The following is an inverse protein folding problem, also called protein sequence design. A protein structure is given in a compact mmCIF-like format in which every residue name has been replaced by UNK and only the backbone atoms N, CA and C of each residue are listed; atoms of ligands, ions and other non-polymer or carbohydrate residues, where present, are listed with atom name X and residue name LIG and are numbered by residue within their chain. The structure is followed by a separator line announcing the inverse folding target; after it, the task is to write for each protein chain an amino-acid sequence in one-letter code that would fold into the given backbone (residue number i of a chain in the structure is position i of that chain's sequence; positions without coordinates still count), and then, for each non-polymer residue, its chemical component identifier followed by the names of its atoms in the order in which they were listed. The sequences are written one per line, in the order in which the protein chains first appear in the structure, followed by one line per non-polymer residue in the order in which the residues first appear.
data_IF_533349095351
#
_entry.id   IF_533349095351
#
_cell.length_a   1.000
_cell.length_b   1.000
_cell.length_c   1.000
_cell.angle_alpha   90.00
_cell.angle_beta   90.00
_cell.angle_gamma   90.00
#
_symmetry.space_group_name_H-M   'P 1'
#
loop_
_entity.id
_entity.type
_entity.pdbx_description
1 polymer ?
#
# COMPACT_ATOMS: atom_id res chain seq x y z
N UNK A 1 10.65 1.35 12.03
CA UNK A 1 10.10 2.53 10.76
C UNK A 1 8.46 2.65 11.28
N UNK A 2 7.73 3.93 11.98
CA UNK A 2 6.73 3.86 12.20
C UNK A 2 5.82 4.18 10.90
N UNK A 3 4.54 3.88 11.38
CA UNK A 3 3.64 3.92 10.67
C UNK A 3 3.44 5.22 9.82
N UNK A 4 3.54 6.26 10.58
CA UNK A 4 3.40 7.68 10.51
C UNK A 4 4.11 8.03 9.37
N UNK A 5 5.00 7.88 8.78
CA UNK A 5 5.60 7.86 7.24
C UNK A 5 5.07 7.62 6.18
N UNK A 6 4.97 6.22 6.36
CA UNK A 6 4.61 5.34 5.52
C UNK A 6 3.35 5.98 4.72
N UNK A 7 2.48 6.37 4.62
CA UNK A 7 1.45 7.27 3.76
C UNK A 7 2.52 8.34 2.97
N UNK A 8 3.09 9.28 3.49
CA UNK A 8 4.36 10.00 2.87
C UNK A 8 5.16 9.30 1.72
N UNK A 9 5.81 8.30 1.94
CA UNK A 9 6.49 7.41 1.54
C UNK A 9 6.02 6.85 0.25
N UNK A 10 4.44 6.21 0.85
CA UNK A 10 3.59 5.30 -0.64
C UNK A 10 3.42 6.41 -1.70
N UNK A 11 3.05 7.56 -1.27
CA UNK A 11 2.73 8.84 -2.49
C UNK A 11 3.76 9.50 -2.81
N UNK A 12 4.93 9.28 -2.44
CA UNK A 12 6.16 9.92 -2.60
C UNK A 12 6.60 8.56 -4.23
N UNK A 13 6.39 7.58 -3.69
CA UNK A 13 6.70 6.10 -4.60
C UNK A 13 5.61 6.14 -5.87
N UNK A 14 4.66 6.32 -5.81
CA UNK A 14 3.94 6.39 -6.61
C UNK A 14 3.53 7.56 -7.45
N UNK A 15 3.92 8.68 -6.91
CA UNK A 15 3.99 9.96 -7.70
C UNK A 15 5.55 10.03 -8.66
N UNK A 16 7.16 9.52 -8.07
CA UNK A 16 7.78 9.11 -8.69
C UNK A 16 7.37 7.87 -10.10
N UNK A 17 6.78 7.02 -9.82
CA UNK A 17 6.47 5.78 -10.99
C UNK A 17 5.27 6.58 -11.97
N UNK A 18 3.97 7.49 -11.86
CA UNK A 18 3.44 8.18 -12.27
C UNK A 18 3.34 9.06 -13.14
N UNK A 19 4.90 9.86 -12.71
CA UNK A 19 5.26 10.97 -13.97
C UNK A 19 4.90 12.25 -13.52
N UNK A 20 4.09 12.15 -14.78
CA UNK A 20 3.05 13.36 -15.67
C UNK A 20 1.73 13.43 -15.21
N UNK A 21 1.41 11.70 -15.25
CA UNK A 21 -0.13 11.47 -14.63
C UNK A 21 -0.70 11.50 -13.12
N UNK A 22 0.68 11.75 -12.04
CA UNK A 22 0.21 12.01 -10.77
C UNK A 22 -1.12 12.99 -10.53
N UNK A 23 -1.06 13.96 -11.19
CA UNK A 23 -2.02 15.21 -11.09
C UNK A 23 -3.13 14.65 -11.38
N UNK A 24 -3.63 13.42 -12.08
CA UNK A 24 -4.93 12.77 -12.91
C UNK A 24 -5.28 11.51 -11.73
N UNK A 25 -4.57 11.42 -10.75
CA UNK A 25 -5.19 10.27 -9.86
C UNK A 25 -4.35 10.56 -8.11
N UNK A 26 -3.63 11.62 -8.02
CA UNK A 26 -3.11 12.04 -7.14
C UNK A 26 -4.25 12.01 -5.88
N UNK A 27 -5.35 12.49 -5.86
CA UNK A 27 -6.51 12.97 -4.88
C UNK A 27 -7.28 11.46 -4.32
N UNK A 28 -7.12 10.35 -5.84
CA UNK A 28 -8.10 9.25 -5.39
C UNK A 28 -6.55 8.14 -4.51
N UNK A 29 -5.23 8.10 -4.84
CA UNK A 29 -4.49 7.56 -4.70
C UNK A 29 -4.16 7.66 -3.50
N UNK A 30 -4.55 9.22 -2.62
CA UNK A 30 -4.19 9.78 -1.20
C UNK A 30 -5.22 8.77 -0.68
N UNK A 31 -6.42 8.84 -0.79
CA UNK A 31 -7.66 8.43 -0.09
C UNK A 31 -7.75 6.73 0.30
N UNK A 32 -6.86 5.94 -0.82
CA UNK A 32 -7.36 4.42 -1.07
C UNK A 32 -5.67 3.89 -0.33
N UNK A 33 -4.17 5.00 -0.47
CA UNK A 33 -3.71 4.82 0.05
C UNK A 33 -3.61 4.90 1.78
N UNK A 34 -4.09 5.75 2.16
CA UNK A 34 -4.35 6.17 3.53
C UNK A 34 -5.32 5.16 4.30
N UNK A 35 -6.18 4.57 3.51
CA UNK A 35 -7.27 3.10 3.99
C UNK A 35 -5.93 1.68 4.00
N UNK A 36 -5.53 1.55 2.84
CA UNK A 36 -4.10 0.57 2.80
C UNK A 36 -3.30 0.53 4.63
N UNK A 37 -2.96 2.09 4.56
CA UNK A 37 -2.02 2.28 5.71
C UNK A 37 -2.64 1.86 6.96
N UNK A 38 -3.80 2.55 6.88
CA UNK A 38 -4.73 2.27 8.51
C UNK A 38 -4.50 0.89 8.53
N UNK A 39 -4.94 0.25 7.71
CA UNK A 39 -5.30 -1.41 7.55
C UNK A 39 -4.63 -2.18 8.11
N UNK A 40 -3.17 -2.06 7.59
CA UNK A 40 -1.84 -2.66 7.94
C UNK A 40 -1.28 -2.14 8.45
N UNK A 41 -1.61 -1.10 8.99
CA UNK A 41 -1.13 -0.49 10.46
C UNK A 41 -1.51 -1.92 11.82
N UNK A 42 -2.90 -2.07 11.37
CA UNK A 42 -3.78 -2.88 12.28
C UNK A 42 -2.79 -4.38 12.43
N UNK A 43 -2.84 -4.96 11.11
CA UNK A 43 -2.14 -6.01 10.71
C UNK A 43 -0.70 -6.08 11.50
N UNK A 44 0.08 -5.27 11.34
CA UNK A 44 1.14 -5.50 11.88
C UNK A 44 1.37 -5.57 13.35
N UNK A 45 0.28 -4.84 13.95
CA UNK A 45 0.33 -4.64 15.40
C UNK A 45 -0.10 -5.21 16.27
N UNK A 46 -1.57 -6.82 15.42
CA UNK A 46 -2.06 -7.71 15.47
C UNK A 46 -0.67 -8.90 15.52
N UNK A 47 0.05 -9.23 14.41
CA UNK A 47 1.21 -10.14 14.35
C UNK A 47 2.32 -9.86 15.69
N UNK A 48 2.71 -8.31 16.02
CA UNK A 48 3.87 -7.59 17.09
C UNK A 48 3.01 -8.31 18.24
N UNK A 49 1.59 -8.28 18.64
CA UNK A 49 1.22 -8.90 19.41
C UNK A 49 0.93 -10.06 19.59
N UNK A 50 1.31 -11.28 18.87
CA UNK A 50 0.74 -12.58 18.69
C UNK A 50 -0.29 -12.78 18.64
N UNK A 51 -1.51 -11.72 18.21
CA UNK A 51 -2.82 -11.93 18.06
C UNK A 51 -3.36 -12.63 16.24
N UNK A 52 -2.45 -12.35 15.58
CA UNK A 52 -2.51 -12.91 14.30
C UNK A 52 -0.98 -13.53 13.88
N UNK A 53 -1.08 -14.77 13.18
CA UNK A 53 0.44 -15.28 12.65
C UNK A 53 0.43 -14.56 11.41
N UNK A 54 1.65 -14.48 10.95
CA UNK A 54 2.34 -13.86 10.10
C UNK A 54 1.89 -14.64 8.51
N UNK A 55 1.04 -15.78 8.54
CA UNK A 55 0.48 -16.04 7.71
C UNK A 55 -1.26 -15.95 7.44
N UNK A 56 -1.67 -15.50 8.16
CA UNK A 56 -3.09 -14.93 8.61
C UNK A 56 -3.30 -13.31 7.82
N UNK A 57 -1.86 -12.90 8.67
CA UNK A 57 -1.52 -11.62 8.20
C UNK A 57 -0.95 -11.43 6.78
N UNK A 58 -0.39 -12.19 6.02
CA UNK A 58 -0.13 -12.30 4.49
C UNK A 58 -0.81 -12.62 3.92
N UNK A 59 -2.10 -13.18 4.16
CA UNK A 59 -3.31 -13.69 3.47
C UNK A 59 -4.35 -11.93 3.39
N UNK A 60 -4.21 -11.16 4.44
CA UNK A 60 -5.12 -10.13 4.74
C UNK A 60 -4.58 -8.53 3.83
N UNK A 61 -3.27 -8.94 3.96
CA UNK A 61 -2.17 -8.11 2.93
C UNK A 61 -2.62 -8.77 1.91
N UNK A 62 -2.39 -9.50 1.44
CA UNK A 62 -2.86 -9.37 -0.24
C UNK A 62 -4.27 -9.19 -0.69
N UNK A 63 -5.28 -9.38 0.54
CA UNK A 63 -6.83 -8.44 0.37
C UNK A 63 -6.60 -7.63 0.09
N UNK A 64 -5.97 -6.33 0.68
CA UNK A 64 -5.21 -5.15 0.68
C UNK A 64 -4.85 -4.69 -0.79
N UNK A 65 -3.79 -5.58 -0.98
CA UNK A 65 -3.33 -5.46 -2.24
C UNK A 65 -3.74 -5.27 -3.86
N UNK A 66 -4.78 -6.40 -3.88
CA UNK A 66 -5.94 -6.77 -4.85
C UNK A 66 -7.08 -5.46 -4.66
N UNK A 67 -7.36 -4.96 -3.36
CA UNK A 67 -8.19 -3.84 -3.67
C UNK A 67 -7.57 -2.61 -3.85
N UNK A 68 -6.39 -2.35 -4.00
CA UNK A 68 -5.46 -1.30 -4.06
C UNK A 68 -5.15 -1.66 -6.18
N UNK A 69 -5.44 -2.62 -6.57
CA UNK A 69 -5.40 -3.22 -7.84
C UNK A 69 -6.85 -2.87 -8.66
N UNK A 70 -7.70 -3.06 -7.74
CA UNK A 70 -8.65 -2.92 -8.69
C UNK A 70 -9.52 -1.27 -8.87
N UNK A 71 -8.76 -0.39 -7.98
CA UNK A 71 -7.95 1.04 -8.64
C UNK A 71 -8.12 1.23 -9.53
N UNK A 72 -7.21 0.58 -10.14
CA UNK A 72 -6.64 0.55 -11.40
C UNK A 72 -8.09 0.61 -12.46
N UNK A 73 -9.07 -0.30 -12.43
CA UNK A 73 -10.26 -0.56 -12.99
C UNK A 73 -10.58 0.71 -13.14
N UNK A 74 -10.67 1.64 -12.51
CA UNK A 74 -11.29 3.17 -12.15
C UNK A 74 -10.81 4.02 -13.18
N UNK A 75 -9.20 3.85 -13.40
CA UNK A 75 -8.52 4.63 -14.43
C UNK A 75 -8.87 4.70 -15.63
N UNK A 76 -8.99 5.43 -16.83
CA UNK A 76 -8.89 5.43 -18.20
C UNK A 76 -7.22 4.76 -18.93
N UNK A 77 -7.91 4.03 -20.03
CA UNK A 77 -7.29 3.45 -20.53
C UNK A 77 -5.69 3.70 -20.37
N UNK A 78 -5.30 5.27 -20.81
CA UNK A 78 -4.20 5.63 -21.09
C UNK A 78 -3.26 6.21 -20.61
N UNK A 79 -4.18 5.71 -18.98
CA UNK A 79 -3.45 5.76 -17.53
C UNK A 79 -2.96 4.93 -16.67
N UNK A 80 -4.40 3.60 -17.05
CA UNK A 80 -3.65 2.18 -16.49
C UNK A 80 -2.28 1.68 -16.17
N UNK A 81 -1.61 2.59 -17.09
CA UNK A 81 -0.28 1.40 -17.10
C UNK A 81 0.32 2.22 -15.58
N UNK A 82 0.36 3.61 -15.87
CA UNK A 82 1.07 4.73 -14.89
C UNK A 82 0.12 4.60 -13.30
N UNK A 83 -1.02 4.16 -13.04
CA UNK A 83 -1.87 3.70 -12.28
C UNK A 83 -0.97 2.81 -11.44
N UNK A 84 -0.94 1.45 -12.39
CA UNK A 84 -0.39 0.09 -11.95
C UNK A 84 1.35 0.09 -11.21
N UNK A 85 1.78 1.68 -11.76
CA UNK A 85 3.42 1.48 -11.71
C UNK A 85 3.03 2.00 -10.20
N UNK A 86 2.64 3.04 -9.99
CA UNK A 86 2.09 4.00 -8.96
C UNK A 86 1.71 2.52 -7.94
N UNK A 87 0.94 1.69 -7.95
CA UNK A 87 -0.04 1.40 -7.07
C UNK A 87 1.04 0.23 -6.29
N UNK A 88 2.09 -0.51 -7.20
CA UNK A 88 3.22 -1.26 -6.98
C UNK A 88 4.64 -0.81 -5.65
N UNK A 89 4.44 0.74 -6.74
CA UNK A 89 5.72 1.19 -6.02
C UNK A 89 5.14 1.71 -4.41
N UNK A 90 3.55 2.07 -4.29
CA UNK A 90 3.29 2.15 -2.99
C UNK A 90 3.41 0.74 -1.87
N UNK A 91 2.83 -0.11 -2.92
CA UNK A 91 2.68 -1.48 -2.22
C UNK A 91 4.20 -1.89 -1.65
N UNK A 92 5.19 -1.54 -2.45
CA UNK A 92 6.39 -2.10 -1.85
C UNK A 92 6.86 -0.99 -0.66
N UNK A 93 6.53 -0.04 -0.45
CA UNK A 93 6.37 0.47 0.80
C UNK A 93 5.97 -0.12 1.80
N UNK A 94 4.59 -0.15 1.56
CA UNK A 94 3.80 -0.72 2.47
C UNK A 94 4.39 -1.91 3.09
N UNK A 95 4.70 -3.47 2.18
CA UNK A 95 4.97 -4.13 2.79
C UNK A 95 6.30 -3.96 3.93
N UNK A 96 6.95 -3.19 3.22
CA UNK A 96 8.65 -2.85 4.07
C UNK A 96 8.05 -2.68 5.77
N UNK A 97 7.15 -1.52 5.54
CA UNK A 97 6.59 -1.08 6.26
C UNK A 97 5.89 -1.82 8.01
N UNK A 98 4.99 -2.65 6.94
CA UNK A 98 4.36 -3.72 7.76
C UNK A 98 5.89 -5.15 8.19
N UNK A 99 6.44 -5.62 7.46
CA UNK A 99 7.66 -6.25 7.57
C UNK A 99 8.80 -5.82 9.13
N UNK A 100 8.71 -4.43 9.08
CA UNK A 100 9.66 -3.56 10.20
C UNK A 100 8.39 -3.76 11.44
N UNK A 101 7.60 -3.26 11.48
CA UNK A 101 6.65 -3.10 12.07
C UNK A 101 6.02 -4.25 13.21
N UNK A 102 6.13 -5.20 12.14
CA UNK A 102 5.46 -7.13 12.72
C UNK A 102 6.87 -7.39 13.44
N UNK A 103 7.55 -7.38 13.44
CA UNK A 103 9.17 -7.27 13.67
C UNK A 103 9.52 -8.98 13.57
N UNK A 104 8.75 -9.18 12.35
CA UNK A 104 8.88 -10.70 11.91
C UNK A 104 9.07 -10.64 10.07
N UNK A 105 9.28 -11.04 9.47
CA UNK A 105 8.95 -11.51 7.67
C UNK A 105 7.77 -11.84 7.58
N UNK A 106 6.86 -11.32 6.82
CA UNK A 106 5.72 -11.72 6.32
C UNK A 106 5.35 -12.17 4.81
N UNK A 107 6.59 -11.13 4.21
CA UNK A 107 6.80 -10.86 2.77
C UNK A 107 8.26 -11.39 2.07
#
# INVERSE_FOLDING_TARGET
MNFEDTLAKMLAAAKTATGTHWKDMSSYLEDEFARAKDEAAAIAMEVAHRTKTPEQAKIEMEAIEESLRDVRLAATVDVKAAAQDAINAALDVLRAAVNEAAKVPIF
#
